data_IF_311811242133
#
_entry.id   IF_311811242133
#
_cell.length_a   1.000
_cell.length_b   1.000
_cell.length_c   1.000
_cell.angle_alpha   90.00
_cell.angle_beta   90.00
_cell.angle_gamma   90.00
#
_symmetry.space_group_name_H-M   'P 1'
#
loop_
_entity.id
_entity.type
_entity.pdbx_description
1 polymer ?
#
# COMPACT_ATOMS: atom_id res chain seq x y z
N UNK A 1 -28.53 -4.64 8.04
CA UNK A 1 -29.83 -4.33 8.27
C UNK A 1 -30.56 -5.10 6.92
N UNK A 2 -30.97 -6.11 6.98
CA UNK A 2 -30.90 -7.01 5.70
C UNK A 2 -32.63 -6.35 4.87
N UNK A 3 -32.46 -5.48 3.75
CA UNK A 3 -33.56 -4.75 3.45
C UNK A 3 -34.66 -6.38 2.74
N UNK A 4 -35.83 -6.47 3.51
CA UNK A 4 -36.86 -6.95 2.44
C UNK A 4 -37.46 -6.57 1.13
N UNK A 5 -37.20 -7.28 0.05
CA UNK A 5 -37.55 -6.68 -1.13
C UNK A 5 -39.08 -6.15 -1.24
N UNK A 6 -39.76 -5.14 -1.34
CA UNK A 6 -40.71 -4.58 -1.32
C UNK A 6 -41.47 -5.22 -2.21
N UNK A 7 -42.90 -5.32 -1.94
CA UNK A 7 -43.95 -5.95 -3.25
C UNK A 7 -44.41 -4.71 -4.12
N UNK A 8 -44.21 -5.49 -5.28
CA UNK A 8 -44.32 -4.66 -6.48
C UNK A 8 -45.32 -5.29 -7.42
N UNK A 9 -46.39 -6.17 -6.74
CA UNK A 9 -47.90 -7.31 -7.68
C UNK A 9 -48.62 -5.84 -8.12
N UNK A 10 -48.65 -4.64 -7.97
CA UNK A 10 -49.35 -3.49 -8.25
C UNK A 10 -48.52 -2.23 -9.36
N UNK A 11 -47.82 -2.52 -9.84
CA UNK A 11 -46.91 -1.84 -10.87
C UNK A 11 -46.91 -2.25 -12.53
N UNK A 12 -47.10 -1.46 -12.94
CA UNK A 12 -47.16 -1.69 -14.61
C UNK A 12 -46.19 -2.98 -14.74
N UNK A 13 -46.36 -3.54 -16.05
CA UNK A 13 -45.34 -4.75 -16.62
C UNK A 13 -44.39 -4.21 -16.68
N UNK A 14 -44.33 -2.95 -17.77
CA UNK A 14 -42.93 -2.22 -18.13
C UNK A 14 -42.12 -1.67 -17.34
N UNK A 15 -42.63 -1.39 -16.06
CA UNK A 15 -41.41 -0.75 -14.86
C UNK A 15 -41.25 -1.57 -14.33
N UNK A 16 -41.75 -2.58 -13.87
CA UNK A 16 -41.37 -4.20 -13.41
C UNK A 16 -40.76 -4.83 -14.23
N UNK A 17 -40.32 -5.12 -14.89
CA UNK A 17 -39.49 -5.13 -16.69
C UNK A 17 -37.95 -4.74 -16.15
N UNK A 18 -38.17 -3.50 -16.38
CA UNK A 18 -37.38 -2.29 -15.77
C UNK A 18 -36.18 -2.21 -14.83
N UNK A 19 -37.43 -2.79 -13.26
CA UNK A 19 -36.71 -2.84 -12.25
C UNK A 19 -36.01 -4.39 -12.53
N UNK A 20 -36.11 -5.07 -12.58
CA UNK A 20 -35.64 -6.60 -12.98
C UNK A 20 -34.86 -6.48 -13.80
N UNK A 21 -34.55 -5.96 -14.84
CA UNK A 21 -33.20 -5.38 -15.91
C UNK A 21 -32.65 -4.59 -14.97
N UNK A 22 -32.76 -3.55 -14.00
CA UNK A 22 -31.57 -2.79 -13.37
C UNK A 22 -30.87 -3.34 -12.16
N UNK A 23 -31.90 -4.71 -11.45
CA UNK A 23 -31.74 -5.53 -10.58
C UNK A 23 -30.51 -6.33 -10.78
N UNK A 24 -30.95 -7.52 -12.42
CA UNK A 24 -29.78 -8.03 -12.48
C UNK A 24 -28.39 -7.23 -12.98
N UNK A 25 -28.59 -6.02 -13.18
CA UNK A 25 -27.34 -5.39 -13.82
C UNK A 25 -26.32 -5.33 -12.75
N UNK A 26 -27.13 -4.87 -11.14
CA UNK A 26 -26.25 -4.73 -10.14
C UNK A 26 -25.98 -5.72 -9.77
N UNK A 27 -26.72 -6.75 -9.67
CA UNK A 27 -26.04 -7.75 -9.37
C UNK A 27 -24.90 -8.81 -10.23
N UNK A 28 -25.10 -8.22 -11.97
CA UNK A 28 -23.81 -8.38 -12.45
C UNK A 28 -22.51 -7.41 -12.28
N UNK A 29 -22.81 -6.34 -11.43
CA UNK A 29 -21.93 -5.17 -10.88
C UNK A 29 -21.44 -5.54 -9.33
N UNK A 30 -22.52 -6.31 -8.54
CA UNK A 30 -22.07 -6.42 -7.41
C UNK A 30 -21.39 -7.98 -7.33
N UNK A 31 -21.29 -8.57 -8.39
CA UNK A 31 -20.54 -9.85 -8.76
C UNK A 31 -19.35 -9.47 -8.83
N UNK A 32 -19.26 -8.58 -9.27
CA UNK A 32 -17.48 -7.82 -9.85
C UNK A 32 -16.94 -7.08 -8.80
N UNK A 33 -17.54 -7.15 -7.50
CA UNK A 33 -16.93 -6.53 -6.09
C UNK A 33 -15.02 -7.18 -6.34
N UNK A 34 -14.54 -7.76 -7.97
CA UNK A 34 -13.22 -7.55 -8.13
C UNK A 34 -13.09 -6.14 -8.58
N UNK A 35 -12.60 -5.43 -7.70
CA UNK A 35 -12.15 -3.85 -7.90
C UNK A 35 -12.11 -3.47 -9.31
N UNK A 36 -12.69 -2.90 -9.96
CA UNK A 36 -12.61 -2.32 -10.94
C UNK A 36 -11.01 -2.17 -11.97
N UNK A 37 -10.96 -3.19 -12.43
CA UNK A 37 -9.28 -3.26 -13.27
C UNK A 37 -9.72 -1.98 -14.03
N UNK A 38 -9.10 -0.88 -13.28
CA UNK A 38 -8.97 0.42 -14.16
C UNK A 38 -8.53 0.18 -15.18
N UNK A 39 -9.09 1.12 -16.80
CA UNK A 39 -8.15 1.08 -17.87
C UNK A 39 -6.87 1.26 -17.66
N UNK A 40 -6.02 0.01 -17.93
CA UNK A 40 -4.75 0.08 -17.85
C UNK A 40 -4.20 1.28 -18.34
N UNK A 41 -3.53 2.36 -17.41
CA UNK A 41 -3.24 3.65 -17.98
C UNK A 41 -1.84 3.73 -18.61
N UNK A 42 -1.36 4.19 -20.20
CA UNK A 42 -0.96 3.91 -20.62
C UNK A 42 0.53 4.55 -20.21
N UNK A 43 1.33 4.18 -19.40
CA UNK A 43 2.30 4.71 -18.86
C UNK A 43 2.74 6.17 -19.81
N UNK A 44 2.89 6.92 -18.62
CA UNK A 44 3.48 8.55 -19.38
C UNK A 44 5.12 8.74 -19.49
N UNK A 45 5.89 7.48 -18.87
CA UNK A 45 7.32 7.53 -19.09
C UNK A 45 7.73 6.28 -19.34
N UNK A 46 9.07 6.23 -19.68
CA UNK A 46 9.43 4.64 -20.36
C UNK A 46 9.86 4.00 -19.51
N UNK A 47 10.20 2.79 -18.81
CA UNK A 47 10.34 1.98 -17.89
C UNK A 47 11.84 2.72 -17.15
N UNK A 48 11.66 2.16 -15.35
CA UNK A 48 12.50 3.02 -14.60
C UNK A 48 12.92 2.09 -13.95
N UNK A 49 14.37 1.87 -13.21
CA UNK A 49 14.62 1.24 -12.12
C UNK A 49 13.78 1.76 -10.60
N UNK A 50 13.68 3.30 -10.65
CA UNK A 50 12.86 3.72 -9.89
C UNK A 50 11.23 3.48 -10.17
N UNK A 51 11.43 3.38 -8.16
CA UNK A 51 10.36 2.33 -7.81
C UNK A 51 9.17 3.30 -6.56
N UNK A 52 7.68 3.75 -6.34
CA UNK A 52 7.35 4.17 -5.33
C UNK A 52 7.10 2.93 -4.43
N UNK A 53 7.05 2.99 -3.00
CA UNK A 53 7.29 2.25 -1.70
C UNK A 53 6.03 2.65 -1.41
N UNK A 54 5.06 1.72 -0.89
CA UNK A 54 3.83 1.98 0.02
C UNK A 54 3.34 1.02 1.16
N UNK A 55 3.70 1.47 2.41
CA UNK A 55 4.16 0.55 3.46
C UNK A 55 2.73 1.00 4.59
N UNK A 56 2.22 -0.04 5.09
CA UNK A 56 0.85 -0.20 6.10
C UNK A 56 2.04 0.28 7.44
N UNK A 57 0.97 0.09 8.77
CA UNK A 57 1.67 0.16 9.94
C UNK A 57 2.11 -1.57 10.38
N UNK A 58 1.47 -2.56 9.62
CA UNK A 58 1.04 -3.87 9.92
C UNK A 58 2.45 -4.26 9.32
N UNK A 59 3.13 -3.51 8.38
CA UNK A 59 3.92 -3.90 7.52
C UNK A 59 3.72 -4.62 5.92
N UNK A 60 2.57 -3.92 5.75
CA UNK A 60 2.11 -4.86 4.25
C UNK A 60 2.49 -4.00 3.53
N UNK A 61 3.20 -4.39 2.14
CA UNK A 61 4.24 -3.35 1.83
C UNK A 61 4.28 -4.09 0.05
N UNK A 62 4.56 -2.69 -0.56
CA UNK A 62 4.93 -2.72 -2.24
C UNK A 62 5.59 -1.99 -2.79
N UNK A 63 6.01 -2.57 -3.84
CA UNK A 63 6.83 -1.11 -4.75
C UNK A 63 5.93 -1.39 -5.99
N UNK A 64 5.74 -0.09 -6.48
CA UNK A 64 5.56 0.00 -8.28
C UNK A 64 6.07 1.07 -8.74
N UNK A 65 6.72 0.30 -9.62
CA UNK A 65 7.14 1.05 -10.56
C UNK A 65 7.19 2.39 -11.12
N UNK A 66 7.84 3.27 -11.08
CA UNK A 66 7.27 4.94 -11.09
C UNK A 66 6.74 5.21 -12.53
N UNK A 67 7.11 4.39 -13.37
CA UNK A 67 6.51 4.88 -14.65
C UNK A 67 4.87 4.17 -15.07
N UNK A 68 4.35 3.32 -13.58
CA UNK A 68 2.75 2.68 -13.55
C UNK A 68 1.72 4.06 -13.46
N UNK A 69 2.74 4.72 -12.47
CA UNK A 69 2.10 6.22 -12.32
C UNK A 69 1.96 7.33 -13.25
N UNK A 70 1.09 7.68 -14.12
CA UNK A 70 0.20 8.31 -14.84
C UNK A 70 0.20 9.91 -14.44
N UNK A 71 0.46 10.48 -14.87
CA UNK A 71 0.16 12.48 -14.74
C UNK A 71 -1.06 12.76 -14.72
N UNK A 72 -1.57 12.82 -13.42
CA UNK A 72 -2.72 13.10 -13.08
C UNK A 72 -2.72 15.13 -13.15
N UNK A 73 -3.89 15.60 -13.76
CA UNK A 73 -4.11 17.15 -13.77
C UNK A 73 -5.25 17.40 -12.65
N UNK A 74 -4.28 18.56 -12.45
CA UNK A 74 -5.22 19.23 -11.23
C UNK A 74 -6.91 19.25 -11.04
N UNK A 75 -7.21 19.01 -9.49
CA UNK A 75 -8.89 18.64 -9.58
C UNK A 75 -9.48 17.20 -10.37
N UNK A 76 -8.09 16.41 -9.80
CA UNK A 76 -8.57 14.67 -10.35
C UNK A 76 -8.79 14.18 -8.60
N UNK A 77 -9.98 12.63 -8.61
CA UNK A 77 -9.63 12.27 -7.20
C UNK A 77 -8.13 11.28 -7.17
N UNK A 78 -7.39 11.41 -5.86
CA UNK A 78 -6.19 11.16 -5.98
C UNK A 78 -5.64 9.42 -6.41
N UNK A 79 -4.58 8.95 -6.73
CA UNK A 79 -4.66 7.83 -7.45
C UNK A 79 -4.46 6.86 -6.17
N UNK A 80 -5.12 6.03 -5.74
CA UNK A 80 -5.13 4.95 -4.25
C UNK A 80 -4.02 3.47 -4.59
N UNK A 81 -2.95 3.72 -4.34
CA UNK A 81 -2.00 2.95 -4.57
C UNK A 81 -1.68 1.47 -4.42
N UNK A 82 -1.98 1.56 -2.59
CA UNK A 82 -2.19 0.18 -1.85
C UNK A 82 -3.51 -0.10 -1.22
N UNK A 83 -4.39 -1.25 -2.21
CA UNK A 83 -5.30 -1.75 -1.59
C UNK A 83 -4.87 -1.98 -0.16
N UNK A 84 -5.63 -2.10 0.74
CA UNK A 84 -5.12 -2.18 1.97
C UNK A 84 -6.73 -2.83 2.69
N UNK A 85 -7.08 -3.69 4.02
CA UNK A 85 -8.02 -3.61 4.95
C UNK A 85 -8.29 -2.24 5.27
N UNK A 86 -9.48 -2.00 5.68
CA UNK A 86 -9.94 -0.62 6.19
C UNK A 86 -9.18 -0.30 7.84
N UNK A 87 -8.35 -1.52 8.53
CA UNK A 87 -7.92 -1.26 9.66
C UNK A 87 -6.68 -1.06 9.62
N UNK A 88 -5.86 -1.19 8.46
CA UNK A 88 -4.76 -1.09 8.26
C UNK A 88 -4.37 0.17 7.01
N UNK A 89 -4.56 0.93 7.05
CA UNK A 89 -4.16 2.04 6.15
C UNK A 89 -2.87 2.29 5.82
N UNK A 90 -2.68 2.77 4.65
CA UNK A 90 -1.04 2.77 4.24
C UNK A 90 -0.49 4.11 4.96
N UNK A 91 0.78 3.78 5.09
CA UNK A 91 1.42 5.13 6.32
C UNK A 91 2.65 5.63 5.90
N UNK A 92 3.46 4.65 5.25
CA UNK A 92 4.44 5.06 4.98
C UNK A 92 4.65 5.09 3.27
N UNK A 93 4.76 6.40 2.31
CA UNK A 93 5.24 6.77 0.91
C UNK A 93 6.50 7.09 0.67
N UNK A 94 7.47 6.16 -0.01
CA UNK A 94 9.07 6.68 -0.32
C UNK A 94 9.17 5.98 -1.46
N UNK A 95 10.13 6.86 -2.07
CA UNK A 95 10.89 6.27 -3.89
C UNK A 95 12.18 5.77 -3.51
N UNK A 96 12.19 5.22 -3.83
CA UNK A 96 13.73 4.52 -4.27
C UNK A 96 13.99 3.50 -5.22
N UNK A 97 15.45 3.53 -5.70
CA UNK A 97 15.65 2.59 -7.01
C UNK A 97 15.22 1.04 -6.31
N UNK A 98 15.23 0.51 -7.57
CA UNK A 98 15.48 -1.19 -7.08
C UNK A 98 17.07 -1.66 -6.51
N UNK A 99 18.04 -0.97 -6.81
CA UNK A 99 19.14 -1.36 -6.39
C UNK A 99 19.57 -1.11 -4.86
N UNK A 100 18.62 0.19 -4.37
CA UNK A 100 18.46 0.79 -2.64
C UNK A 100 18.22 -0.48 -1.72
N UNK A 101 18.82 -0.26 -0.25
CA UNK A 101 18.54 -1.00 0.31
C UNK A 101 17.11 0.01 1.44
N UNK A 102 16.50 -1.02 1.88
CA UNK A 102 15.20 -0.09 2.81
C UNK A 102 15.75 -0.40 4.00
N UNK A 103 15.06 0.40 4.75
CA UNK A 103 15.63 0.88 6.12
C UNK A 103 14.24 0.44 6.86
N UNK A 104 13.72 -0.17 7.82
CA UNK A 104 12.79 -0.16 8.61
C UNK A 104 13.12 -0.27 10.24
N UNK A 105 12.15 0.41 10.73
CA UNK A 105 12.42 0.50 12.26
C UNK A 105 11.27 0.43 12.64
N UNK A 106 10.71 -0.39 13.64
CA UNK A 106 9.58 -0.64 14.62
C UNK A 106 8.95 0.21 15.74
N UNK A 107 7.87 -0.44 16.00
CA UNK A 107 7.89 0.54 17.85
C UNK A 107 8.79 0.21 18.84
N UNK A 108 9.10 -1.16 18.36
CA UNK A 108 9.63 -1.84 19.69
C UNK A 108 11.08 -0.84 19.46
N UNK A 109 11.42 -0.21 18.50
CA UNK A 109 13.05 0.36 18.21
C UNK A 109 13.72 -0.58 17.79
N UNK A 110 13.32 -2.07 16.76
CA UNK A 110 14.11 -3.19 16.29
C UNK A 110 14.56 -2.35 14.71
N UNK A 111 15.79 -2.29 14.48
CA UNK A 111 15.74 -2.24 12.96
C UNK A 111 16.31 -3.39 11.86
N UNK A 112 15.51 -3.10 10.82
CA UNK A 112 15.76 -4.53 10.11
C UNK A 112 16.19 -3.25 8.61
N UNK A 113 17.13 -4.07 7.67
CA UNK A 113 16.79 -3.92 6.39
C UNK A 113 17.11 -5.02 5.23
N UNK A 114 16.02 -4.63 4.07
CA UNK A 114 16.05 -5.85 2.56
C UNK A 114 16.01 -4.73 1.70
N UNK A 115 16.71 -5.40 0.85
CA UNK A 115 16.47 -4.64 -0.88
C UNK A 115 15.28 -4.27 -1.29
N UNK A 116 15.36 -3.32 -1.72
CA UNK A 116 13.92 -3.03 -2.47
C UNK A 116 13.08 -3.89 -3.15
N UNK A 117 14.16 -4.44 -3.96
CA UNK A 117 14.09 -5.60 -5.14
C UNK A 117 13.20 -6.67 -4.08
N UNK A 118 13.53 -7.27 -3.43
CA UNK A 118 13.08 -7.95 -2.20
C UNK A 118 11.26 -7.73 -2.23
N UNK A 119 11.17 -6.39 -2.28
CA UNK A 119 9.57 -6.16 -1.85
C UNK A 119 9.01 -6.53 -3.24
N UNK A 120 7.15 -6.98 -3.24
CA UNK A 120 6.79 -7.72 -3.98
C UNK A 120 6.28 -6.68 -4.95
N UNK A 121 6.40 -6.78 -6.10
CA UNK A 121 6.25 -5.35 -7.03
C UNK A 121 4.63 -6.25 -7.46
N UNK A 122 4.10 -5.22 -7.55
CA UNK A 122 2.41 -4.84 -8.18
C UNK A 122 2.70 -3.41 -8.71
N UNK A 123 1.24 -3.26 -9.78
CA UNK A 123 0.24 -2.07 -10.65
C UNK A 123 -0.08 -1.21 -9.18
N UNK A 124 -0.46 -0.07 -9.90
CA UNK A 124 -1.09 1.07 -9.21
C UNK A 124 -2.62 -0.06 -8.86
N UNK A 125 -3.07 0.42 -7.48
CA UNK A 125 -4.25 -0.53 -6.59
C UNK A 125 -4.37 -1.58 -6.84
N UNK A 126 -2.62 -2.36 -7.12
CA UNK A 126 -2.60 -3.97 -6.45
C UNK A 126 -2.55 -3.77 -5.03
N UNK A 127 -2.90 -4.63 -4.48
CA UNK A 127 -2.68 -5.97 -3.07
C UNK A 127 -1.03 -5.50 -2.80
N UNK A 128 -0.68 -4.94 -1.39
CA UNK A 128 0.78 -5.42 -1.14
C UNK A 128 0.65 -7.13 -0.38
N UNK A 129 1.61 -7.33 -0.10
CA UNK A 129 1.94 -8.08 1.05
C UNK A 129 2.79 -8.14 2.28
N UNK A 130 1.92 -9.09 3.11
CA UNK A 130 2.61 -8.89 4.56
C UNK A 130 4.10 -9.18 4.66
N UNK A 131 5.14 -8.03 5.21
CA UNK A 131 6.45 -8.13 5.41
C UNK A 131 6.70 -9.18 6.47
N UNK A 132 6.16 -9.59 7.63
CA UNK A 132 6.23 -9.99 8.57
C UNK A 132 6.95 -11.02 9.13
N UNK A 133 6.69 -12.10 8.24
CA UNK A 133 7.36 -13.50 8.33
C UNK A 133 8.73 -13.07 7.65
N UNK A 134 8.83 -12.12 6.87
CA UNK A 134 10.38 -11.50 6.67
C UNK A 134 11.15 -10.88 7.44
N UNK A 135 10.91 -10.41 7.89
CA UNK A 135 11.59 -9.01 8.85
C UNK A 135 11.54 -10.39 9.97
N UNK A 136 10.18 -10.94 10.77
CA UNK A 136 9.95 -11.70 12.06
C UNK A 136 10.03 -10.77 12.60
N UNK A 137 8.72 -9.71 12.27
CA UNK A 137 8.15 -8.98 12.89
C UNK A 137 7.46 -9.96 14.42
N UNK A 138 7.37 -9.33 15.78
CA UNK A 138 6.79 -9.75 16.91
C UNK A 138 5.33 -9.51 16.91
N UNK A 139 4.14 -10.61 17.45
CA UNK A 139 2.81 -10.06 17.78
C UNK A 139 2.67 -8.73 18.63
N UNK A 140 1.88 -7.85 17.36
CA UNK A 140 1.44 -6.32 17.83
C UNK A 140 2.74 -5.44 17.51
N UNK A 141 3.88 -6.16 16.93
CA UNK A 141 4.55 -5.04 16.42
C UNK A 141 4.20 -4.10 15.19
N UNK A 142 4.79 -2.72 15.13
CA UNK A 142 4.26 -2.05 13.64
C UNK A 142 5.49 -1.11 13.50
N UNK A 143 5.72 -0.75 12.24
CA UNK A 143 6.63 -0.24 11.70
C UNK A 143 6.33 0.95 12.20
N UNK A 144 7.58 2.11 12.30
CA UNK A 144 7.26 3.44 12.80
C UNK A 144 8.05 4.16 12.09
N UNK A 145 9.00 4.00 11.35
CA UNK A 145 9.35 4.08 10.30
C UNK A 145 10.05 3.71 9.06
N UNK A 146 10.33 4.38 8.05
CA UNK A 146 10.91 3.29 6.72
C UNK A 146 11.61 4.04 5.60
N UNK A 147 12.62 4.11 5.63
CA UNK A 147 13.54 5.16 4.43
C UNK A 147 14.61 4.00 3.91
N UNK A 148 14.47 4.62 2.21
CA UNK A 148 15.83 4.39 1.88
C UNK A 148 17.46 4.53 2.08
N UNK A 149 18.13 3.46 2.25
CA UNK A 149 19.66 3.78 2.60
C UNK A 149 20.64 4.55 1.54
N UNK A 150 21.01 5.97 1.94
CA UNK A 150 21.43 6.56 1.05
C UNK A 150 22.63 6.71 1.60
N UNK A 151 23.49 5.92 2.68
CA UNK A 151 24.90 6.17 2.99
C UNK A 151 25.08 7.09 4.16
N UNK A 152 25.08 8.25 3.82
CA UNK A 152 25.31 9.46 3.64
C UNK A 152 24.25 10.43 5.16
N UNK A 153 23.81 9.48 6.31
CA UNK A 153 22.64 10.42 7.01
C UNK A 153 22.65 9.87 7.89
N UNK A 154 22.15 10.57 9.03
CA UNK A 154 21.94 10.54 10.50
C UNK A 154 20.06 10.10 10.89
N UNK A 155 20.23 8.80 11.30
CA UNK A 155 18.54 8.52 12.47
C UNK A 155 18.21 9.31 13.74
N UNK A 156 17.56 10.25 13.74
CA UNK A 156 17.58 10.83 15.35
C UNK A 156 15.83 10.22 15.48
N UNK A 157 16.17 9.19 16.93
CA UNK A 157 15.13 8.84 17.07
C UNK A 157 14.45 9.29 18.18
N UNK A 158 13.25 9.56 18.35
CA UNK A 158 12.29 10.69 19.42
C UNK A 158 11.59 9.52 20.31
N UNK A 159 11.60 9.13 21.34
CA UNK A 159 10.51 8.14 22.29
C UNK A 159 9.36 9.21 22.77
N UNK A 160 8.65 8.22 22.99
CA UNK A 160 6.97 8.63 23.34
C UNK A 160 7.53 9.58 24.54
N UNK A 161 8.47 8.75 25.85
CA UNK A 161 9.12 9.99 26.95
C UNK A 161 9.93 11.07 26.48
N UNK A 162 10.30 11.75 25.22
CA UNK A 162 11.05 12.75 25.20
C UNK A 162 12.68 12.04 25.28
N UNK A 163 12.95 10.87 24.85
CA UNK A 163 14.32 10.75 24.95
C UNK A 163 14.44 10.74 23.76
N UNK A 164 15.88 11.38 23.35
CA UNK A 164 16.19 11.24 21.71
C UNK A 164 17.76 10.35 21.92
N UNK A 165 17.93 9.80 20.79
CA UNK A 165 18.94 9.11 20.53
C UNK A 165 19.26 9.26 18.76
N UNK A 166 20.82 9.83 18.87
CA UNK A 166 21.34 9.77 17.42
C UNK A 166 22.13 8.43 16.83
N UNK A 167 21.84 7.79 15.43
CA UNK A 167 22.46 6.84 15.12
C UNK A 167 23.13 7.42 13.63
N UNK A 168 24.19 6.86 13.52
CA UNK A 168 25.10 7.27 11.79
C UNK A 168 24.51 6.09 11.46
N UNK A 169 24.35 6.54 10.17
CA UNK A 169 23.50 5.91 8.74
C UNK A 169 24.38 4.29 8.50
N UNK A 170 25.61 4.41 8.85
CA UNK A 170 26.83 3.29 8.49
C UNK A 170 26.20 1.86 9.64
N UNK A 171 25.24 2.66 10.50
CA UNK A 171 24.85 1.29 11.63
C UNK A 171 23.30 0.60 11.05
N UNK A 172 23.52 0.95 9.78
CA UNK A 172 21.87 0.60 9.14
C UNK A 172 22.18 0.27 7.51
N UNK A 173 23.61 0.16 7.34
CA UNK A 173 24.01 -0.41 6.23
C UNK A 173 23.81 -1.65 5.78
N UNK A 174 24.74 -1.88 4.90
CA UNK A 174 24.57 -4.08 4.42
C UNK A 174 25.10 -4.89 5.57
N UNK A 175 25.94 -4.09 6.51
CA UNK A 175 26.47 -5.13 8.05
C UNK A 175 25.56 -4.88 8.28
N UNK A 176 24.11 -4.37 8.73
CA UNK A 176 23.18 -4.94 10.24
C UNK A 176 22.56 -5.99 10.08
N UNK A 177 22.62 -6.22 11.51
CA UNK A 177 21.79 -7.73 11.83
C UNK A 177 20.65 -7.33 12.31
N UNK A 178 19.27 -7.76 11.53
CA UNK A 178 18.29 -7.64 11.42
C UNK A 178 18.00 -7.76 13.20
N UNK A 179 16.66 -7.01 13.25
CA UNK A 179 16.55 -6.81 14.86
C UNK A 179 17.33 -6.49 16.22
N UNK A 180 18.45 -5.71 15.68
CA UNK A 180 18.87 -5.24 16.80
C UNK A 180 18.78 -4.25 17.22
#
# INVERSE_FOLDING_TARGET
MTVERPDLSDIAPEVLAYIEALEARLDALEGDDGHARGERLEPSEPPTTMNVITISRRGVAKRTPRHFYTRQRRGGMGVFDLDCDDNDAPAFLLTADESAGLVIVTDRARVFRLPVADLPEGDVRADGRPLGPQLGLQEGEQIALAFPDRGDTYLNIVTVRGQVRRFNAHYFGASLRAGT
#
